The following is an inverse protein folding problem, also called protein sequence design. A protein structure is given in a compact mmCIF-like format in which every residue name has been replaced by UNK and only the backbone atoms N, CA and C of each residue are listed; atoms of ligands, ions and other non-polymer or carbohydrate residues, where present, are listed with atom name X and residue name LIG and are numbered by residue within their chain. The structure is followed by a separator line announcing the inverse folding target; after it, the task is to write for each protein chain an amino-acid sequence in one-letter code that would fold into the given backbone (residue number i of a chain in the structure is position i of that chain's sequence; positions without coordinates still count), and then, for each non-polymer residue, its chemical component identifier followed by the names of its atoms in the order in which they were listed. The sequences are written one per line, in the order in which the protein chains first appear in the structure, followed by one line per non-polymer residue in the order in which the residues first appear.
data_IF_653864791421
#
_entry.id   IF_653864791421
#
_cell.length_a   1.000
_cell.length_b   1.000
_cell.length_c   1.000
_cell.angle_alpha   90.00
_cell.angle_beta   90.00
_cell.angle_gamma   90.00
#
_symmetry.space_group_name_H-M   'P 1'
#
loop_
_entity.id
_entity.type
_entity.pdbx_description
1 polymer ?
#
# COMPACT_ATOMS: atom_id res chain seq x y z
N UNK A 1 -13.55 -5.46 6.94
CA UNK A 1 -12.39 -5.01 6.65
C UNK A 1 -11.89 -5.00 4.92
N UNK A 2 -10.68 -4.20 5.13
CA UNK A 2 -9.85 -4.48 3.48
C UNK A 2 -8.66 -4.23 3.71
N UNK A 3 -7.78 -5.38 3.74
CA UNK A 3 -6.27 -5.56 3.64
C UNK A 3 -5.68 -4.33 2.02
N UNK A 4 -5.16 -3.63 2.33
CA UNK A 4 -4.88 -2.24 1.31
C UNK A 4 -3.14 -2.91 0.67
N UNK A 5 -2.57 -3.39 1.04
CA UNK A 5 -1.75 -3.56 0.48
C UNK A 5 -1.36 -5.31 0.42
N UNK A 6 -1.31 -5.92 -0.67
CA UNK A 6 -0.96 -7.69 0.11
C UNK A 6 -0.22 -8.09 -1.50
N UNK A 7 0.91 -8.93 -1.67
CA UNK A 7 1.09 -9.36 -2.74
C UNK A 7 0.98 -10.93 -3.07
N UNK A 8 -0.72 -10.83 -3.24
CA UNK A 8 -1.17 -12.52 -3.13
C UNK A 8 -0.80 -13.46 -4.30
N UNK A 9 -0.39 -12.74 -5.38
CA UNK A 9 0.16 -13.17 -6.99
C UNK A 9 1.43 -13.65 -7.38
N UNK A 10 2.09 -13.71 -5.87
CA UNK A 10 3.54 -13.97 -5.48
C UNK A 10 3.54 -15.55 -5.94
N UNK A 11 4.66 -16.08 -5.97
CA UNK A 11 4.74 -17.55 -5.91
C UNK A 11 4.58 -18.19 -4.53
N UNK A 12 5.15 -17.90 -3.57
CA UNK A 12 4.90 -18.00 -2.43
C UNK A 12 3.27 -18.25 -1.87
N UNK A 13 2.25 -17.90 -2.23
CA UNK A 13 1.10 -18.52 -2.92
C UNK A 13 0.19 -19.44 -3.34
N UNK A 14 1.25 -19.84 -4.70
CA UNK A 14 0.59 -20.39 -6.21
C UNK A 14 -0.27 -21.55 -5.43
N UNK A 15 0.33 -22.27 -4.37
CA UNK A 15 -0.36 -23.83 -4.25
C UNK A 15 -1.07 -23.74 -3.35
N UNK A 16 -1.61 -22.63 -3.25
CA UNK A 16 -3.02 -22.37 -1.68
C UNK A 16 -3.15 -21.08 -1.90
N UNK A 17 -3.64 -20.64 -2.84
CA UNK A 17 -4.13 -19.57 -2.95
C UNK A 17 -5.89 -19.20 -2.91
N UNK A 18 -6.41 -20.21 -3.30
CA UNK A 18 -7.99 -20.31 -2.80
C UNK A 18 -7.89 -20.57 -1.53
N UNK A 19 -7.51 -21.64 -0.61
CA UNK A 19 -7.60 -21.07 0.97
C UNK A 19 -7.06 -19.76 1.17
N UNK A 20 -6.39 -19.27 0.94
CA UNK A 20 -5.53 -17.55 1.01
C UNK A 20 -6.78 -17.23 1.39
N UNK A 21 -7.67 -17.24 0.43
CA UNK A 21 -8.58 -16.38 0.09
C UNK A 21 -9.81 -16.59 0.44
N UNK A 22 -10.02 -17.94 0.80
CA UNK A 22 -10.80 -18.40 1.78
C UNK A 22 -10.97 -18.20 3.19
N UNK A 23 -9.48 -17.85 3.82
CA UNK A 23 -9.25 -17.51 5.22
C UNK A 23 -9.73 -15.82 5.08
N UNK A 24 -8.73 -15.49 4.27
CA UNK A 24 -9.19 -13.95 4.26
C UNK A 24 -10.80 -13.66 4.57
N UNK A 25 -11.59 -13.99 3.71
CA UNK A 25 -12.76 -13.86 3.51
C UNK A 25 -14.00 -14.38 4.99
N UNK A 26 -13.59 -15.67 5.78
CA UNK A 26 -13.30 -16.05 6.80
C UNK A 26 -13.32 -14.99 8.07
N UNK A 27 -12.03 -14.43 7.94
CA UNK A 27 -12.15 -13.48 8.60
C UNK A 27 -12.58 -11.72 8.61
N UNK A 28 -13.22 -11.89 7.60
CA UNK A 28 -13.86 -10.76 7.15
C UNK A 28 -13.28 -9.83 6.33
N UNK A 29 -12.72 -10.14 5.56
CA UNK A 29 -11.99 -9.17 4.37
C UNK A 29 -13.05 -9.62 3.17
N UNK A 30 -13.52 -8.26 3.02
CA UNK A 30 -14.10 -7.76 1.60
C UNK A 30 -13.61 -7.71 0.75
N UNK A 31 -12.12 -6.92 0.37
CA UNK A 31 -11.46 -6.80 -0.63
C UNK A 31 -9.92 -6.84 -0.14
N UNK A 32 -8.86 -6.74 -1.13
CA UNK A 32 -7.81 -7.12 -1.01
C UNK A 32 -6.95 -6.03 -1.86
N UNK A 33 -6.05 -5.21 -1.98
CA UNK A 33 -5.46 -4.31 -2.56
C UNK A 33 -4.19 -5.24 -3.16
N UNK A 34 -3.97 -5.52 -4.43
CA UNK A 34 -2.61 -5.34 -5.34
C UNK A 34 -1.94 -4.42 -6.03
N UNK A 35 -1.20 -4.17 -5.19
CA UNK A 35 0.47 -3.22 -6.14
C UNK A 35 1.19 -4.27 -6.85
N UNK A 36 1.13 -3.78 -8.16
CA UNK A 36 2.73 -4.31 -9.20
C UNK A 36 3.71 -3.95 -8.30
N UNK A 37 4.74 -4.67 -8.24
CA UNK A 37 6.26 -4.44 -7.82
C UNK A 37 7.07 -4.37 -9.21
N UNK A 38 6.39 -5.00 -10.43
CA UNK A 38 7.33 -5.14 -11.93
C UNK A 38 6.04 -5.30 -12.92
N UNK A 39 6.45 -4.93 -13.96
CA UNK A 39 5.60 -5.32 -14.98
C UNK A 39 5.26 -6.83 -15.25
N UNK A 40 5.84 -7.23 -14.85
CA UNK A 40 5.49 -8.85 -15.12
C UNK A 40 4.71 -9.66 -14.30
N UNK A 41 4.42 -8.86 -12.93
CA UNK A 41 3.30 -8.68 -12.10
C UNK A 41 2.13 -9.29 -12.56
N UNK A 42 2.15 -7.96 -13.34
CA UNK A 42 0.29 -7.36 -14.06
C UNK A 42 -0.71 -8.80 -15.15
N UNK A 43 0.31 -9.90 -15.74
CA UNK A 43 -0.70 -11.05 -16.29
C UNK A 43 -1.04 -12.14 -14.88
N UNK A 44 -0.20 -11.76 -13.63
CA UNK A 44 -0.38 -12.91 -12.21
C UNK A 44 -1.30 -12.11 -11.37
N UNK A 45 -1.83 -10.81 -11.69
CA UNK A 45 -2.67 -9.97 -10.91
C UNK A 45 -3.88 -10.25 -11.31
N UNK A 46 -4.07 -10.06 -12.98
CA UNK A 46 -5.17 -9.79 -13.94
C UNK A 46 -5.95 -11.42 -13.67
N UNK A 47 -4.85 -12.70 -14.00
CA UNK A 47 -5.69 -13.80 -13.51
C UNK A 47 -6.05 -14.35 -12.34
N UNK A 48 -5.25 -13.49 -11.40
CA UNK A 48 -6.12 -13.45 -10.06
C UNK A 48 -7.31 -12.74 -10.30
N UNK A 49 -7.45 -11.34 -10.15
CA UNK A 49 -8.90 -10.80 -10.21
C UNK A 49 -9.83 -11.19 -11.22
N UNK A 50 -9.98 -12.18 -12.43
CA UNK A 50 -10.29 -12.77 -13.24
C UNK A 50 -11.20 -14.17 -12.62
N UNK A 51 -10.12 -14.88 -11.56
CA UNK A 51 -10.70 -15.75 -11.03
C UNK A 51 -11.47 -15.72 -9.18
N UNK A 52 -11.16 -14.92 -8.78
CA UNK A 52 -11.82 -13.92 -7.61
C UNK A 52 -12.76 -12.84 -7.52
N UNK A 53 -13.45 -12.65 -8.84
CA UNK A 53 -14.46 -11.44 -9.52
C UNK A 53 -14.90 -10.48 -7.99
N UNK A 54 -14.35 -9.00 -8.08
CA UNK A 54 -14.72 -8.08 -7.15
C UNK A 54 -14.16 -7.97 -5.84
N UNK A 55 -12.95 -9.42 -5.82
CA UNK A 55 -12.39 -9.55 -4.71
C UNK A 55 -11.41 -8.69 -4.13
N UNK A 56 -10.62 -8.28 -5.74
CA UNK A 56 -9.31 -7.48 -5.71
C UNK A 56 -9.00 -6.29 -6.14
N UNK A 57 -8.47 -5.07 -5.93
CA UNK A 57 -7.95 -4.10 -6.59
C UNK A 57 -6.76 -3.73 -7.08
N UNK A 58 -6.52 -3.96 -8.54
CA UNK A 58 -5.45 -3.96 -8.63
C UNK A 58 -4.36 -2.38 -8.99
N UNK A 59 -3.14 -2.50 -8.60
CA UNK A 59 -2.74 -0.94 -8.73
C UNK A 59 -1.53 -1.60 -9.47
N UNK A 60 -0.94 -0.60 -10.92
CA UNK A 60 -0.11 -0.83 -11.49
C UNK A 60 1.05 0.05 -11.28
N UNK A 61 2.14 -0.46 -11.14
CA UNK A 61 3.41 0.69 -10.87
C UNK A 61 5.12 -0.32 -10.81
N UNK A 62 5.85 0.42 -10.66
CA UNK A 62 7.52 -0.02 -10.97
C UNK A 62 7.70 0.44 -9.65
N UNK A 63 8.36 -0.89 -8.53
CA UNK A 63 8.59 -0.45 -7.49
C UNK A 63 10.22 0.03 -7.63
N UNK A 64 10.57 0.82 -6.56
CA UNK A 64 11.52 1.56 -6.51
C UNK A 64 13.29 0.13 -6.66
N UNK A 65 13.12 -1.00 -5.90
CA UNK A 65 13.94 -2.16 -5.87
C UNK A 65 13.84 -2.71 -7.31
N UNK A 66 13.02 -3.10 -8.19
CA UNK A 66 12.95 -3.06 -9.63
C UNK A 66 13.64 -2.58 -10.69
N UNK A 67 14.02 -1.16 -10.22
CA UNK A 67 14.25 0.11 -11.21
C UNK A 67 16.16 -0.82 -11.98
N UNK A 68 16.42 -1.35 -12.85
CA UNK A 68 17.24 -1.50 -13.65
C UNK A 68 17.50 -1.01 -14.68
N UNK A 69 18.27 -1.36 -15.75
CA UNK A 69 18.77 -0.96 -17.21
C UNK A 69 17.51 -0.84 -18.03
N UNK A 70 16.35 -1.56 -18.16
CA UNK A 70 15.24 -1.81 -18.82
C UNK A 70 14.25 -1.38 -18.20
N UNK A 71 14.10 -0.38 -17.18
CA UNK A 71 12.98 0.35 -16.79
C UNK A 71 12.25 1.29 -17.74
N UNK A 72 13.02 1.89 -18.58
CA UNK A 72 11.75 2.55 -19.25
C UNK A 72 10.86 1.76 -20.48
N UNK A 73 10.84 0.72 -20.63
CA UNK A 73 10.05 -0.34 -20.93
C UNK A 73 9.09 -0.80 -20.58
N UNK A 74 9.46 -1.20 -18.75
CA UNK A 74 8.64 -1.44 -17.79
C UNK A 74 7.46 -0.45 -17.48
N UNK A 75 8.16 0.86 -17.67
CA UNK A 75 7.24 2.23 -17.44
C UNK A 75 6.69 2.53 -18.09
N UNK A 76 6.79 1.94 -19.83
CA UNK A 76 5.68 1.57 -21.11
C UNK A 76 5.12 0.89 -20.95
N UNK A 77 4.92 -0.32 -20.32
CA UNK A 77 3.90 -1.69 -20.09
C UNK A 77 2.97 -1.44 -18.56
N UNK A 78 3.89 -0.67 -17.90
CA UNK A 78 2.67 -0.46 -16.97
C UNK A 78 1.80 1.14 -17.22
N UNK A 79 1.90 1.46 -17.94
CA UNK A 79 1.60 2.83 -18.57
C UNK A 79 0.47 2.10 -19.70
N UNK A 80 0.58 1.65 -20.49
CA UNK A 80 -0.38 1.02 -21.07
C UNK A 80 -1.28 -0.14 -20.71
N UNK A 81 -1.18 -0.71 -19.21
CA UNK A 81 -1.66 -1.06 -18.12
C UNK A 81 -3.01 -0.54 -17.52
N UNK A 82 -2.32 0.89 -17.37
CA UNK A 82 -2.86 1.83 -16.43
C UNK A 82 -3.60 2.49 -17.74
N UNK A 83 -3.78 2.47 -18.75
CA UNK A 83 -4.35 3.08 -20.25
C UNK A 83 -5.59 2.35 -19.89
N UNK A 84 -5.27 0.86 -19.83
CA UNK A 84 -6.81 0.13 -20.41
C UNK A 84 -7.82 0.63 -18.99
N UNK A 85 -7.60 1.01 -17.79
CA UNK A 85 -9.16 1.76 -16.92
C UNK A 85 -9.20 0.02 -16.37
N UNK A 86 -8.34 -0.32 -16.74
CA UNK A 86 -8.11 -1.71 -15.48
C UNK A 86 -8.11 -1.78 -13.78
N UNK A 87 -6.59 -0.97 -13.84
CA UNK A 87 -6.36 -0.67 -12.18
C UNK A 87 -6.81 0.64 -12.23
N UNK A 88 -7.08 0.77 -10.86
CA UNK A 88 -7.88 1.46 -9.68
C UNK A 88 -6.94 2.39 -9.16
N UNK A 89 -5.63 2.40 -9.59
CA UNK A 89 -4.41 2.99 -8.67
C UNK A 89 -3.33 2.78 -9.25
N UNK A 90 -1.99 3.82 -8.80
CA UNK A 90 -1.03 3.16 -9.39
C UNK A 90 -0.04 3.00 -7.88
N UNK A 91 0.92 1.85 -8.27
CA UNK A 91 1.29 1.13 -7.12
C UNK A 91 1.75 -0.12 -7.60
N UNK A 92 3.09 -0.95 -6.78
CA UNK A 92 3.88 -0.08 -5.69
C UNK A 92 4.69 1.10 -6.38
N UNK A 93 4.93 1.82 -5.85
CA UNK A 93 6.12 3.06 -6.28
C UNK A 93 6.51 3.86 -5.20
N UNK A 94 7.48 4.32 -4.92
CA UNK A 94 8.34 5.03 -4.30
C UNK A 94 9.73 5.57 -4.22
N UNK A 95 10.46 5.08 -3.13
CA UNK A 95 12.10 4.85 -2.93
C UNK A 95 12.96 3.90 -1.94
N UNK A 96 13.50 3.39 -2.21
CA UNK A 96 14.26 2.21 -1.35
C UNK A 96 15.58 2.36 -1.33
N UNK A 97 16.27 3.73 -0.55
CA UNK A 97 18.15 3.45 -0.39
C UNK A 97 18.29 2.96 0.90
N UNK A 98 17.02 1.66 1.32
CA UNK A 98 17.96 0.30 1.91
C UNK A 98 18.97 -0.52 1.18
N UNK A 99 18.99 -1.00 0.40
CA UNK A 99 19.08 -1.86 -0.78
C UNK A 99 20.61 -1.61 -1.68
N UNK A 100 20.09 -0.21 -2.36
CA UNK A 100 21.11 0.18 -3.34
C UNK A 100 20.96 1.53 -3.47
N UNK A 101 21.77 2.49 -2.86
CA UNK A 101 21.71 4.10 -3.14
C UNK A 101 22.40 4.27 -4.32
N UNK A 102 22.74 3.53 -5.87
CA UNK A 102 23.63 3.81 -6.74
C UNK A 102 22.25 4.71 -7.64
N UNK A 103 21.44 3.94 -7.52
CA UNK A 103 19.77 4.21 -8.83
C UNK A 103 19.26 5.31 -7.63
N UNK A 104 19.62 6.04 -6.98
CA UNK A 104 19.00 7.25 -6.57
C UNK A 104 17.98 7.99 -7.40
N UNK A 105 18.94 8.58 -8.20
CA UNK A 105 18.48 9.50 -9.46
C UNK A 105 17.13 8.83 -10.71
N UNK A 106 17.40 7.47 -10.77
CA UNK A 106 16.70 7.05 -11.44
C UNK A 106 15.26 6.65 -10.65
N UNK A 107 15.31 5.94 -9.23
CA UNK A 107 14.33 6.37 -8.17
C UNK A 107 13.45 7.41 -7.99
N UNK A 108 14.14 8.72 -8.18
CA UNK A 108 13.79 9.85 -8.21
C UNK A 108 12.62 10.11 -9.68
N UNK A 109 13.44 9.88 -10.85
CA UNK A 109 12.76 10.38 -11.68
C UNK A 109 11.60 9.22 -12.10
N UNK A 110 12.07 8.09 -11.40
CA UNK A 110 10.72 7.13 -11.89
C UNK A 110 9.59 7.37 -11.37
N UNK A 111 9.69 7.72 -9.77
CA UNK A 111 8.54 8.33 -8.97
C UNK A 111 8.09 9.45 -9.45
N UNK A 112 8.91 10.43 -9.73
CA UNK A 112 8.15 11.90 -10.70
C UNK A 112 7.61 11.40 -12.03
N UNK A 113 7.77 10.58 -12.59
CA UNK A 113 7.01 10.01 -13.65
C UNK A 113 5.71 9.51 -13.62
N UNK A 114 5.63 8.50 -12.50
CA UNK A 114 4.33 7.92 -12.20
C UNK A 114 3.45 8.80 -11.08
N UNK A 115 4.17 9.57 -10.72
CA UNK A 115 3.03 10.79 -9.66
C UNK A 115 2.90 11.62 -11.04
N UNK A 116 3.36 12.00 -11.86
CA UNK A 116 2.98 12.70 -13.23
C UNK A 116 1.15 12.08 -14.30
N UNK A 117 1.56 10.42 -13.74
CA UNK A 117 0.67 9.66 -14.27
C UNK A 117 -0.62 9.79 -13.37
N UNK A 118 -0.37 9.86 -11.99
CA UNK A 118 -1.53 10.02 -11.05
C UNK A 118 -2.55 10.61 -11.00
N UNK A 119 -2.14 12.11 -11.47
CA UNK A 119 -2.46 13.48 -11.55
C UNK A 119 -3.16 13.40 -13.06
N UNK A 120 -2.12 12.34 -13.97
CA UNK A 120 -3.15 12.90 -15.27
C UNK A 120 -4.55 11.76 -15.39
N UNK A 121 -3.96 10.44 -14.35
CA UNK A 121 -5.37 9.51 -14.32
C UNK A 121 -6.72 9.83 -13.45
N UNK A 122 -6.30 10.79 -12.61
CA UNK A 122 -6.48 10.73 -11.32
C UNK A 122 -7.04 9.90 -10.36
N UNK A 123 -6.17 9.14 -10.65
CA UNK A 123 -6.13 7.91 -9.76
C UNK A 123 -4.81 8.06 -8.22
N UNK A 124 -5.37 7.12 -7.22
CA UNK A 124 -4.09 7.20 -5.96
C UNK A 124 -3.42 6.84 -6.06
N UNK A 125 -2.17 6.61 -5.14
CA UNK A 125 -0.84 5.71 -5.04
C UNK A 125 -0.63 5.25 -3.90
N UNK A 126 -0.16 4.30 -3.97
CA UNK A 126 0.73 3.42 -2.72
C UNK A 126 2.09 3.45 -3.24
N UNK A 127 2.74 3.95 -1.72
CA UNK A 127 4.13 4.73 -1.62
C UNK A 127 4.71 3.61 -1.08
N UNK A 128 6.12 3.30 -1.51
CA UNK A 128 6.94 2.30 -0.80
C UNK A 128 8.03 3.65 -0.21
N UNK A 129 8.42 3.23 0.57
CA UNK A 129 9.38 4.45 1.32
C UNK A 129 10.38 3.52 2.54
N UNK A 130 11.59 3.28 1.65
CA UNK A 130 12.34 2.88 3.18
C UNK A 130 13.78 3.41 2.93
N UNK A 131 13.97 3.90 4.51
CA UNK A 131 15.36 4.43 4.28
C UNK A 131 15.07 6.12 3.38
N UNK A 132 13.93 6.38 3.00
CA UNK A 132 14.34 7.31 1.94
C UNK A 132 12.74 8.43 2.30
N UNK A 133 12.92 8.80 3.46
CA UNK A 133 11.51 9.28 3.85
C UNK A 133 11.76 10.65 3.50
N UNK A 134 12.57 11.65 3.37
CA UNK A 134 13.06 12.71 3.99
C UNK A 134 13.06 13.33 1.95
N UNK A 135 13.42 12.44 1.35
CA UNK A 135 13.65 12.07 -0.42
C UNK A 135 12.19 11.99 -1.60
N UNK A 136 11.48 10.94 0.02
CA UNK A 136 10.49 10.75 -0.98
C UNK A 136 9.03 11.97 -0.62
N UNK A 137 8.94 12.35 0.20
CA UNK A 137 8.81 13.48 1.18
C UNK A 137 8.79 14.84 0.24
N UNK A 138 9.72 15.06 -0.25
CA UNK A 138 10.56 16.32 -1.05
C UNK A 138 10.21 16.85 -2.00
N UNK A 139 9.70 14.95 -2.94
CA UNK A 139 8.90 15.06 -3.56
C UNK A 139 7.80 14.97 -3.96
N UNK A 140 7.10 14.59 -3.29
CA UNK A 140 5.27 14.82 -2.93
C UNK A 140 5.04 15.68 -2.68
N UNK A 141 5.67 16.57 -1.60
CA UNK A 141 5.29 17.74 -1.23
C UNK A 141 5.47 18.66 -2.94
N UNK A 142 5.71 18.47 -3.86
CA UNK A 142 5.43 19.20 -5.13
C UNK A 142 4.45 18.66 -5.79
N UNK A 143 3.38 17.95 -5.59
CA UNK A 143 2.38 17.46 -6.17
C UNK A 143 0.97 17.43 -5.17
N UNK A 144 1.34 18.21 -3.96
CA UNK A 144 -0.34 18.35 -2.95
C UNK A 144 -0.96 19.40 -3.48
N UNK A 145 -0.40 19.96 -4.34
CA UNK A 145 -1.48 21.15 -4.39
C UNK A 145 -2.45 20.85 -5.87
N UNK A 146 -1.39 19.65 -6.60
CA UNK A 146 -2.05 19.35 -7.95
C UNK A 146 -3.43 18.31 -7.55
N UNK A 147 -3.54 17.86 -6.18
CA UNK A 147 -4.64 17.43 -5.98
C UNK A 147 -4.20 15.11 -5.84
N UNK A 148 -2.55 15.40 -5.53
CA UNK A 148 -1.99 13.62 -5.40
C UNK A 148 -2.76 13.37 -4.27
N UNK A 149 -3.59 12.18 -4.15
CA UNK A 149 -4.00 11.37 -2.80
C UNK A 149 -3.15 9.61 -2.81
N UNK A 150 -3.48 9.45 -2.08
CA UNK A 150 -2.63 8.21 -1.50
C UNK A 150 -2.18 7.24 -0.10
N UNK A 151 -1.76 6.39 -0.78
CA UNK A 151 -0.99 5.56 1.15
C UNK A 151 0.48 5.61 0.98
N UNK A 152 0.55 5.56 2.50
CA UNK A 152 1.95 5.86 2.62
C UNK A 152 1.97 4.01 2.91
N UNK A 153 2.24 3.09 2.23
CA UNK A 153 2.42 2.28 2.87
C UNK A 153 3.15 1.64 4.24
N UNK A 154 3.26 1.13 4.02
CA UNK A 154 3.83 0.09 5.37
C UNK A 154 4.79 1.49 6.40
N UNK A 155 3.93 2.48 6.82
CA UNK A 155 4.18 3.67 7.80
C UNK A 155 5.36 3.36 8.59
N UNK A 156 6.60 4.03 8.28
CA UNK A 156 7.99 3.89 9.75
C UNK A 156 8.33 4.91 9.91
N UNK A 157 7.82 6.44 8.93
CA UNK A 157 8.19 7.11 9.79
C UNK A 157 8.11 7.95 10.80
N UNK A 158 8.77 9.48 11.31
CA UNK A 158 8.18 9.95 12.68
C UNK A 158 7.24 10.52 12.86
N UNK A 159 6.61 11.13 13.82
CA UNK A 159 5.42 11.52 14.67
C UNK A 159 4.94 12.83 13.82
N UNK A 160 6.32 13.80 12.69
CA UNK A 160 6.15 14.90 12.47
C UNK A 160 6.10 14.64 11.33
N UNK A 161 6.42 13.65 10.43
CA UNK A 161 6.51 13.58 9.26
C UNK A 161 4.94 12.43 9.07
N UNK A 162 3.86 11.69 10.21
CA UNK A 162 2.89 11.28 9.77
C UNK A 162 1.99 12.35 9.94
N UNK A 163 2.40 13.27 11.08
CA UNK A 163 1.38 14.69 11.06
C UNK A 163 1.01 15.79 9.47
N UNK A 164 2.18 15.94 8.75
CA UNK A 164 2.55 16.35 7.79
C UNK A 164 1.63 15.17 6.56
N UNK A 165 1.97 14.29 6.36
CA UNK A 165 1.03 13.27 5.64
C UNK A 165 -0.32 13.15 5.31
N UNK A 166 -0.78 13.45 6.91
CA UNK A 166 -2.06 13.42 7.24
C UNK A 166 -2.57 14.75 7.25
N UNK A 167 -2.17 15.62 7.26
CA UNK A 167 -2.51 17.51 6.95
C UNK A 167 -3.11 17.53 5.43
N UNK A 168 -2.11 17.14 4.76
CA UNK A 168 -2.02 16.87 3.01
C UNK A 168 -2.91 16.05 2.43
N UNK A 169 -4.04 15.08 3.07
CA UNK A 169 -5.00 13.86 2.76
C UNK A 169 -4.38 12.57 2.36
N UNK A 170 -3.65 12.31 2.44
CA UNK A 170 -2.96 11.10 2.77
C UNK A 170 -2.90 10.42 3.25
N UNK A 171 -3.29 8.84 3.76
CA UNK A 171 -3.65 7.89 4.27
C UNK A 171 -1.85 7.52 5.07
N UNK A 172 -1.77 6.79 6.21
CA UNK A 172 -0.76 5.78 6.77
C UNK A 172 -1.79 4.15 6.76
N UNK A 173 -0.87 3.61 5.75
CA UNK A 173 -0.90 2.13 5.57
C UNK A 173 -0.08 1.79 6.95
N UNK A 174 -0.69 1.23 8.29
CA UNK A 174 -0.15 0.11 9.16
C UNK A 174 -0.70 -1.19 9.11
N UNK A 175 0.44 -2.34 9.13
CA UNK A 175 0.62 -3.28 8.98
C UNK A 175 1.14 -4.13 10.19
N UNK A 176 1.35 -5.31 10.11
CA UNK A 176 1.56 -5.99 11.03
C UNK A 176 2.83 -5.84 12.03
N UNK A 177 3.90 -5.02 11.94
CA UNK A 177 4.81 -4.71 12.74
C UNK A 177 4.33 -3.61 13.76
N UNK A 178 3.01 -2.99 13.81
CA UNK A 178 2.26 -2.43 14.95
C UNK A 178 2.22 -3.62 16.07
N UNK A 179 2.33 -4.68 15.47
CA UNK A 179 2.45 -5.87 16.87
C UNK A 179 3.77 -5.91 17.57
N UNK A 180 4.64 -5.32 16.85
CA UNK A 180 6.12 -5.78 17.99
C UNK A 180 6.26 -4.89 18.61
N UNK A 181 6.57 -5.30 19.76
CA UNK A 181 6.84 -4.50 21.01
C UNK A 181 8.48 -3.39 20.70
N UNK A 182 9.00 -3.06 19.62
CA UNK A 182 9.40 -2.50 19.48
C UNK A 182 9.44 -1.54 18.25
N UNK A 183 7.89 -1.69 18.07
CA UNK A 183 7.57 -0.56 17.08
C UNK A 183 7.37 0.43 16.89
N UNK A 184 8.36 1.88 16.36
CA UNK A 184 8.25 3.25 16.46
C UNK A 184 6.65 3.72 16.68
N UNK A 185 5.94 3.03 15.34
CA UNK A 185 4.34 3.85 15.25
C UNK A 185 3.90 3.75 16.81
N UNK A 186 3.66 2.66 17.55
CA UNK A 186 3.49 2.36 18.97
C UNK A 186 3.29 3.04 20.03
N UNK A 187 4.54 3.76 19.60
CA UNK A 187 4.43 5.20 20.56
C UNK A 187 3.91 6.46 20.19
N UNK A 188 3.40 6.22 19.08
CA UNK A 188 2.84 7.60 18.82
C UNK A 188 1.21 7.72 17.85
N UNK A 189 1.30 6.44 17.32
CA UNK A 189 0.11 6.07 16.48
C UNK A 189 -1.43 6.88 17.24
N UNK A 190 -1.90 6.62 18.04
CA UNK A 190 -3.15 7.34 18.83
C UNK A 190 -2.83 8.77 18.81
N UNK A 191 -2.01 9.47 18.52
CA UNK A 191 -1.91 10.77 18.23
C UNK A 191 -2.88 11.70 17.01
N UNK A 192 -2.26 10.28 16.28
CA UNK A 192 -2.91 10.37 14.51
C UNK A 192 -4.39 10.16 14.24
N UNK A 193 -5.33 11.11 14.17
CA UNK A 193 -6.61 10.74 13.43
C UNK A 193 -6.92 9.60 12.85
N UNK A 194 -7.62 8.56 13.61
CA UNK A 194 -8.14 7.51 12.99
C UNK A 194 -8.21 7.20 12.08
N UNK A 195 -9.42 8.11 10.90
CA UNK A 195 -9.85 9.00 9.79
C UNK A 195 -8.59 8.78 8.84
N UNK A 196 -7.17 8.84 9.10
CA UNK A 196 -6.25 8.88 8.51
C UNK A 196 -5.51 7.53 8.27
N UNK A 197 -6.28 6.67 9.24
CA UNK A 197 -5.62 5.43 8.92
C UNK A 197 -5.99 4.20 7.82
N UNK A 198 -4.91 3.60 7.28
CA UNK A 198 -5.60 2.20 6.51
C UNK A 198 -5.13 1.22 7.29
N UNK A 199 -5.16 -0.16 6.98
CA UNK A 199 -4.83 -1.18 7.13
C UNK A 199 -4.45 -2.02 6.63
N UNK A 200 -3.22 -2.97 6.70
CA UNK A 200 -2.90 -3.81 5.45
C UNK A 200 -2.12 -4.96 6.02
N UNK A 201 -1.38 -5.83 4.87
CA UNK A 201 -0.40 -6.56 5.67
C UNK A 201 0.59 -7.39 5.12
N UNK A 202 0.84 -6.54 4.09
CA UNK A 202 2.39 -6.58 3.00
C UNK A 202 2.58 -7.85 2.86
N UNK A 203 1.48 -8.89 2.64
CA UNK A 203 1.89 -10.51 2.34
C UNK A 203 2.70 -10.61 1.08
N UNK A 204 3.91 -11.25 1.28
CA UNK A 204 3.69 -12.70 2.48
C UNK A 204 4.55 -12.37 3.21
N UNK A 205 4.99 -11.01 3.68
CA UNK A 205 6.09 -10.21 4.83
C UNK A 205 5.25 -9.64 5.90
N UNK A 206 6.32 -9.26 6.70
CA UNK A 206 5.65 -8.94 8.26
C UNK A 206 4.84 -9.35 8.76
N UNK A 207 4.74 -10.69 8.98
CA UNK A 207 3.83 -11.33 9.67
C UNK A 207 3.32 -10.70 11.28
N UNK A 208 2.25 -10.39 11.49
CA UNK A 208 2.16 -9.95 13.05
C UNK A 208 1.89 -10.76 13.80
N UNK A 209 2.64 -10.40 15.03
CA UNK A 209 2.41 -11.00 16.67
C UNK A 209 0.88 -11.99 16.69
N UNK A 210 0.93 -13.43 16.58
CA UNK A 210 2.11 -14.25 16.71
C UNK A 210 2.47 -15.50 15.36
N UNK A 211 2.56 -14.66 14.51
CA UNK A 211 2.92 -15.53 13.31
C UNK A 211 4.25 -14.66 12.75
N UNK A 212 5.07 -14.32 13.52
CA UNK A 212 6.31 -13.79 13.18
C UNK A 212 7.42 -15.37 12.46
N UNK A 213 7.43 -14.72 11.53
CA UNK A 213 8.59 -15.82 11.35
C UNK A 213 8.15 -16.74 10.45
N UNK A 214 6.70 -16.78 10.19
CA UNK A 214 5.58 -17.40 9.12
C UNK A 214 5.29 -16.42 7.80
N UNK A 215 5.05 -16.61 6.66
CA UNK A 215 4.46 -16.60 5.69
C UNK A 215 2.80 -15.50 6.35
N UNK A 216 2.92 -14.45 6.06
CA UNK A 216 1.67 -13.95 6.18
C UNK A 216 0.98 -13.94 5.26
N UNK A 217 -0.63 -12.99 6.00
CA UNK A 217 -1.60 -13.51 4.57
C UNK A 217 -2.78 -12.87 4.80
N UNK A 218 -3.64 -12.12 3.93
CA UNK A 218 -4.77 -11.01 4.36
C UNK A 218 -5.63 -11.32 5.52
N UNK A 219 -6.17 -12.85 5.65
CA UNK A 219 -6.62 -12.60 7.20
C UNK A 219 -5.99 -12.51 8.64
N UNK A 220 -4.59 -12.08 8.19
CA UNK A 220 -3.99 -11.34 9.17
C UNK A 220 -4.33 -9.86 9.81
N UNK A 221 -4.67 -9.33 8.80
CA UNK A 221 -5.43 -7.80 9.04
C UNK A 221 -5.95 -7.59 10.50
N UNK A 222 -6.83 -8.81 11.04
CA UNK A 222 -7.81 -8.47 11.94
C UNK A 222 -6.82 -8.47 13.35
N UNK A 223 -5.55 -8.83 13.07
CA UNK A 223 -4.28 -8.14 14.55
C UNK A 223 -3.78 -7.26 14.18
N UNK A 224 -4.02 -6.42 13.04
CA UNK A 224 -3.37 -5.17 13.30
C UNK A 224 -4.19 -4.54 13.28
N UNK A 225 -6.01 -4.62 13.28
CA UNK A 225 -7.12 -4.01 14.09
C UNK A 225 -7.22 -4.22 15.43
N UNK A 226 -6.74 -4.95 15.66
CA UNK A 226 -7.16 -5.69 17.49
C UNK A 226 -5.97 -4.71 18.04
N UNK A 227 -4.77 -4.96 17.30
CA UNK A 227 -3.68 -3.60 17.84
C UNK A 227 -3.72 -2.53 17.66
N UNK A 228 -4.35 -1.97 16.83
CA UNK A 228 -5.16 -0.38 16.55
C UNK A 228 -5.67 0.02 17.60
N UNK A 229 -6.84 -1.15 18.07
CA UNK A 229 -8.25 -1.19 18.73
C UNK A 229 -7.84 -0.94 20.56
N UNK A 230 -6.48 -1.42 20.86
CA UNK A 230 -5.99 -1.57 22.00
C UNK A 230 -4.89 -0.55 22.24
N UNK A 231 -4.16 -0.13 21.06
CA UNK A 231 -3.30 1.55 21.21
C UNK A 231 -4.27 2.77 21.04
N UNK A 232 -5.48 2.62 20.34
CA UNK A 232 -6.80 4.06 20.58
C UNK A 232 -7.59 3.97 21.66
N UNK A 233 -7.29 3.01 22.24
CA UNK A 233 -8.79 2.54 23.39
C UNK A 233 -9.66 2.63 22.67
N UNK A 234 -10.15 2.21 21.87
CA UNK A 234 -11.36 1.76 20.91
C UNK A 234 -11.90 0.44 20.67
N UNK A 235 -13.29 0.05 20.24
CA UNK A 235 -13.38 -1.14 19.96
C UNK A 235 -12.79 -1.96 18.66
N UNK A 236 -12.72 -3.04 18.71
CA UNK A 236 -12.32 -3.55 17.53
C UNK A 236 -12.98 -3.11 16.29
N UNK A 237 -14.45 -4.08 16.30
CA UNK A 237 -15.65 -3.61 15.23
C UNK A 237 -15.30 -1.79 14.70
N UNK A 238 -14.87 -0.94 15.93
CA UNK A 238 -15.30 0.45 15.75
C UNK A 238 -13.92 1.10 14.74
N UNK A 239 -12.94 0.23 14.73
CA UNK A 239 -11.63 0.19 14.21
C UNK A 239 -11.60 0.01 12.70
N UNK A 240 -12.07 -1.27 12.39
CA UNK A 240 -12.17 -2.25 11.38
C UNK A 240 -13.39 -1.23 10.50
N UNK A 241 -14.50 -0.58 11.42
CA UNK A 241 -15.50 0.05 10.09
C UNK A 241 -14.76 1.66 9.69
N UNK A 242 -14.08 1.96 10.81
CA UNK A 242 -13.14 3.19 10.64
C UNK A 242 -11.90 3.53 9.01
N UNK A 243 -11.67 2.44 9.70
CA UNK A 243 -10.19 2.25 8.89
C UNK A 243 -10.68 1.11 6.99
N UNK A 244 -11.98 0.56 7.09
CA UNK A 244 -12.90 0.54 5.84
C UNK A 244 -13.11 1.79 5.30
N UNK A 245 -13.70 2.26 5.65
CA UNK A 245 -14.25 3.57 5.66
C UNK A 245 -13.30 4.55 4.97
N UNK A 246 -12.50 4.68 5.47
CA UNK A 246 -10.95 5.07 5.05
C UNK A 246 -10.51 4.60 3.73
N UNK A 247 -10.15 3.48 3.53
CA UNK A 247 -10.24 2.70 2.08
C UNK A 247 -11.48 3.15 1.05
N UNK A 248 -11.74 3.01 1.28
CA UNK A 248 -13.69 2.65 0.07
C UNK A 248 -13.38 4.53 -0.14
N UNK A 249 -13.32 5.37 0.75
CA UNK A 249 -12.89 7.28 0.56
C UNK A 249 -12.22 7.14 -0.31
N UNK A 250 -10.96 6.89 -0.05
CA UNK A 250 -9.83 6.47 -1.24
C UNK A 250 -9.77 6.26 -2.34
N UNK A 251 -10.47 5.38 -2.27
CA UNK A 251 -10.99 4.81 -4.13
C UNK A 251 -11.85 5.66 -4.95
N UNK A 252 -12.58 6.21 -4.02
CA UNK A 252 -14.14 6.74 -4.54
C UNK A 252 -13.88 8.44 -4.73
N UNK A 253 -12.87 8.69 -3.96
CA UNK A 253 -12.71 10.30 -4.14
C UNK A 253 -11.79 10.75 -5.41
N UNK A 254 -12.30 11.68 -6.19
CA UNK A 254 -12.47 12.12 -7.45
C UNK A 254 -11.91 13.40 -7.21
N UNK A 255 -10.86 14.00 -7.69
CA UNK A 255 -10.26 15.69 -8.02
C UNK A 255 -11.73 16.25 -8.48
N UNK A 256 -12.14 17.10 -7.85
CA UNK A 256 -13.65 17.90 -8.37
C UNK A 256 -12.38 18.86 -8.77
N UNK A 257 -12.49 18.96 -10.20
CA UNK A 257 -11.89 19.86 -11.14
C UNK A 257 -12.85 20.77 -11.16
#
# INVERSE_FOLDING_TARGET
MIDTHTHLYLPEFQDDIDEVVARARAAGAACCWLPAIHADSLAAMDSLDERFPGFFRLFAGLHPTEIDDNYPEQLRLIRAALDSGRYTGIGEIGMDLYWDTSRRQQQESVLRTQLDWAIQLDLPVLLHVRNAFDETLAIVREYYSKGLRGVFHCFSGTLEQAREIVEHGFYLGIGGSITYKNSLQRSFINQIPLTSIVVETDSPYLSPVPFRGKRNESAHVAYVIRALADLYGFEADFVEKQTQENAICLEIQKNTK
#
